data_IF_639917974129
#
_entry.id   IF_639917974129
#
_cell.length_a   1.000
_cell.length_b   1.000
_cell.length_c   1.000
_cell.angle_alpha   90.00
_cell.angle_beta   90.00
_cell.angle_gamma   90.00
#
_symmetry.space_group_name_H-M   'P 1'
#
loop_
_entity.id
_entity.type
_entity.pdbx_description
1 polymer ?
#
# COMPACT_ATOMS: atom_id res chain seq x y z
N UNK A 1 17.41 -0.78 -4.49
CA UNK A 1 17.51 -0.44 -3.25
C UNK A 1 16.99 -1.56 -2.29
N UNK A 2 18.44 -2.17 -1.58
CA UNK A 2 17.90 -3.33 -0.54
C UNK A 2 17.15 -2.34 0.78
N UNK A 3 15.76 -3.11 1.15
CA UNK A 3 15.05 -2.40 1.94
C UNK A 3 15.03 -3.76 3.07
N UNK A 4 14.76 -2.56 4.28
CA UNK A 4 15.11 -3.96 5.66
C UNK A 4 13.38 -4.37 5.35
N UNK A 5 13.44 -5.38 6.24
CA UNK A 5 12.10 -5.65 6.75
C UNK A 5 11.34 -5.09 7.72
N UNK A 6 12.21 -3.62 8.54
CA UNK A 6 11.22 -2.73 8.81
C UNK A 6 10.97 -1.52 8.51
N UNK A 7 11.32 -1.35 7.53
CA UNK A 7 11.06 -0.53 6.19
C UNK A 7 10.03 -0.97 5.44
N UNK A 8 9.99 -2.20 4.98
CA UNK A 8 9.04 -3.36 4.29
C UNK A 8 8.30 -2.81 5.34
N UNK A 9 7.70 -3.35 6.83
CA UNK A 9 6.37 -3.41 6.63
C UNK A 9 5.98 -1.88 7.54
N UNK A 10 6.71 -1.36 8.11
CA UNK A 10 6.85 0.58 7.80
C UNK A 10 5.90 0.54 6.50
N UNK A 11 5.88 0.77 5.81
CA UNK A 11 5.79 0.88 4.48
C UNK A 11 4.56 0.49 3.79
N UNK A 12 4.24 -0.94 4.55
CA UNK A 12 3.24 -1.54 4.26
C UNK A 12 1.89 -0.99 4.81
N UNK A 13 1.97 -0.54 6.08
CA UNK A 13 1.45 -0.21 7.05
C UNK A 13 1.04 1.57 6.52
N UNK A 14 1.89 2.23 6.65
CA UNK A 14 1.64 3.71 5.71
C UNK A 14 0.51 3.70 4.21
N UNK A 15 0.71 2.75 3.43
CA UNK A 15 0.03 2.84 2.45
C UNK A 15 -1.11 1.68 2.83
N UNK A 16 -1.48 0.83 3.54
CA UNK A 16 -2.71 0.78 4.19
C UNK A 16 -3.30 1.16 4.65
N UNK A 17 -3.13 2.21 5.31
CA UNK A 17 -3.74 3.16 6.44
C UNK A 17 -4.18 4.21 5.98
N UNK A 18 -4.84 4.19 4.44
CA UNK A 18 -5.23 5.58 3.70
C UNK A 18 -7.14 5.72 4.11
N UNK A 19 -6.85 7.17 4.62
CA UNK A 19 -7.53 8.26 5.21
C UNK A 19 -9.04 8.06 3.74
N UNK A 20 -8.89 8.01 2.40
CA UNK A 20 -9.09 8.11 1.55
C UNK A 20 -9.46 7.44 0.40
N UNK A 21 -9.34 6.08 1.30
CA UNK A 21 -10.56 5.27 0.23
C UNK A 21 -12.00 5.36 1.05
N UNK A 22 -12.57 5.29 -0.67
CA UNK A 22 -14.31 4.89 -0.58
C UNK A 22 -15.10 4.73 0.44
N UNK A 23 -14.79 3.77 1.11
CA UNK A 23 -15.49 2.94 2.21
C UNK A 23 -15.13 3.03 3.67
N UNK A 24 -14.34 4.32 3.65
CA UNK A 24 -14.12 4.48 5.12
C UNK A 24 -14.80 6.05 5.59
N UNK A 25 -15.74 5.85 6.70
CA UNK A 25 -16.39 6.51 7.35
C UNK A 25 -15.51 7.77 7.69
N UNK A 26 -16.39 9.01 7.80
CA UNK A 26 -15.42 10.58 7.82
C UNK A 26 -15.22 10.61 9.17
N UNK A 27 -15.74 9.67 10.25
CA UNK A 27 -15.47 9.75 11.61
C UNK A 27 -13.86 8.66 11.83
N UNK A 28 -13.76 7.82 10.86
CA UNK A 28 -12.61 7.40 11.44
C UNK A 28 -11.21 7.41 10.10
N UNK A 29 -11.48 8.70 9.33
CA UNK A 29 -10.40 9.67 8.58
C UNK A 29 -9.63 9.96 9.37
N UNK A 30 -9.59 10.78 10.47
CA UNK A 30 -8.95 11.41 11.77
C UNK A 30 -8.09 10.02 12.14
N UNK A 31 -8.72 8.96 12.36
CA UNK A 31 -7.53 8.30 13.26
C UNK A 31 -6.55 7.29 12.27
N UNK A 32 -7.53 7.57 11.00
CA UNK A 32 -6.90 6.43 10.02
C UNK A 32 -5.46 7.43 9.61
N UNK A 33 -5.51 8.51 9.87
CA UNK A 33 -4.33 9.52 9.38
C UNK A 33 -3.39 9.73 10.42
N UNK A 34 -3.92 10.17 11.46
CA UNK A 34 -3.28 10.01 12.88
C UNK A 34 -2.22 8.99 12.65
N UNK A 35 -2.61 7.39 12.98
CA UNK A 35 -2.00 6.97 12.73
C UNK A 35 -0.81 6.53 11.65
N UNK A 36 -1.12 6.53 10.07
CA UNK A 36 -0.89 6.66 9.23
C UNK A 36 0.79 7.97 9.68
N UNK A 37 0.11 8.96 10.07
CA UNK A 37 1.33 9.68 10.51
C UNK A 37 2.47 9.87 11.41
N UNK A 38 2.14 8.74 12.82
CA UNK A 38 2.81 8.07 14.01
C UNK A 38 3.59 7.12 12.90
N UNK A 39 3.17 6.30 11.99
CA UNK A 39 4.10 5.32 11.68
C UNK A 39 5.17 5.94 10.45
N UNK A 40 4.84 6.95 9.92
CA UNK A 40 5.51 7.46 9.09
C UNK A 40 6.69 8.25 9.81
N UNK A 41 6.42 8.93 11.27
CA UNK A 41 7.18 9.84 11.81
C UNK A 41 8.00 8.75 11.86
N UNK A 42 7.87 7.28 12.71
CA UNK A 42 8.79 6.50 13.22
C UNK A 42 9.79 5.74 12.54
N UNK A 43 9.22 5.72 10.91
CA UNK A 43 10.34 5.07 9.89
C UNK A 43 11.05 6.36 9.34
N UNK A 44 10.81 7.62 9.72
CA UNK A 44 11.65 8.26 9.30
C UNK A 44 12.94 8.62 10.08
N UNK A 45 12.42 8.21 11.66
CA UNK A 45 13.76 8.21 12.84
C UNK A 45 13.85 7.29 12.70
N UNK A 46 13.35 5.76 12.15
CA UNK A 46 14.49 4.38 12.09
C UNK A 46 15.29 4.98 11.06
N UNK A 47 15.51 5.63 9.95
CA UNK A 47 16.27 5.56 9.30
C UNK A 47 17.19 6.85 9.45
N UNK A 48 16.54 7.52 10.43
CA UNK A 48 17.97 8.77 10.96
C UNK A 48 18.53 7.94 11.68
N UNK A 49 18.22 7.09 12.13
CA UNK A 49 19.28 6.07 13.34
C UNK A 49 20.31 5.32 13.03
N UNK A 50 20.33 4.67 11.71
CA UNK A 50 20.92 3.77 10.67
C UNK A 50 21.68 4.94 9.56
N UNK A 51 21.46 5.96 9.32
CA UNK A 51 22.44 6.47 8.37
C UNK A 51 22.53 8.08 8.94
N UNK A 52 22.95 9.00 7.83
CA UNK A 52 23.18 10.46 7.89
C UNK A 52 21.87 10.58 7.45
N UNK A 53 21.39 12.26 8.04
CA UNK A 53 20.22 12.90 7.79
C UNK A 53 20.21 13.50 6.00
N UNK A 54 21.05 13.12 5.53
CA UNK A 54 20.74 13.36 3.79
C UNK A 54 20.56 12.04 3.30
N UNK A 55 20.86 11.37 3.27
CA UNK A 55 21.34 9.29 2.93
C UNK A 55 19.67 8.96 3.71
N UNK A 56 19.20 9.74 4.64
CA UNK A 56 18.24 8.89 5.54
C UNK A 56 16.88 9.54 4.61
N UNK A 57 16.89 10.97 3.97
CA UNK A 57 16.04 12.14 3.34
C UNK A 57 15.84 11.73 2.46
N UNK A 58 16.95 11.39 1.58
CA UNK A 58 16.70 10.55 0.35
C UNK A 58 16.49 9.01 0.13
N UNK A 59 16.78 8.20 1.13
CA UNK A 59 16.39 7.08 0.91
C UNK A 59 14.37 7.29 1.25
N UNK A 60 13.91 7.81 2.34
CA UNK A 60 12.90 8.29 2.68
C UNK A 60 11.63 8.23 1.77
N UNK A 61 12.51 9.58 0.70
CA UNK A 61 11.40 10.60 -0.11
C UNK A 61 11.34 8.96 -1.72
N UNK A 62 12.77 8.52 -1.83
CA UNK A 62 12.54 7.34 -2.78
C UNK A 62 11.67 6.12 -2.38
N UNK A 63 11.82 5.43 -0.98
CA UNK A 63 10.87 4.89 -0.36
C UNK A 63 9.10 5.08 -0.14
N UNK A 64 8.81 6.20 -0.06
CA UNK A 64 7.54 6.55 -0.18
C UNK A 64 7.13 6.92 -1.78
N UNK A 65 7.77 7.58 -2.34
CA UNK A 65 7.47 7.39 -3.69
C UNK A 65 7.49 6.11 -4.82
N UNK A 66 7.96 4.88 -3.93
CA UNK A 66 7.40 3.76 -4.86
C UNK A 66 6.31 3.27 -4.37
N UNK A 67 5.55 3.97 -3.85
CA UNK A 67 3.75 3.55 -3.25
C UNK A 67 3.17 3.94 -5.01
N UNK A 68 3.91 5.22 -5.47
CA UNK A 68 2.62 5.70 -6.41
C UNK A 68 3.23 4.16 -7.91
N UNK A 69 3.87 4.05 -7.62
CA UNK A 69 4.89 2.96 -8.63
C UNK A 69 3.75 1.81 -8.25
N UNK A 70 3.46 1.47 -7.11
CA UNK A 70 2.62 -0.08 -6.81
C UNK A 70 1.67 0.16 -6.84
N UNK A 71 0.69 1.54 -6.69
CA UNK A 71 -0.78 2.29 -7.40
C UNK A 71 -0.98 1.82 -8.65
N UNK A 72 0.12 2.28 -9.23
CA UNK A 72 -0.36 1.91 -10.71
C UNK A 72 -0.05 0.46 -11.47
N UNK A 73 0.97 -0.27 -10.82
CA UNK A 73 0.71 -1.76 -11.38
C UNK A 73 0.06 -2.43 -10.63
N UNK A 74 -0.57 -1.90 -9.40
CA UNK A 74 -2.22 -2.65 -8.94
C UNK A 74 -3.20 -2.45 -9.65
N UNK A 75 -3.37 -1.28 -10.42
CA UNK A 75 -4.56 -0.71 -11.32
C UNK A 75 -4.53 -1.94 -12.98
N UNK A 76 -3.45 -1.76 -13.27
CA UNK A 76 -2.77 -3.15 -14.60
C UNK A 76 -2.82 -4.22 -14.22
N UNK A 77 -2.42 -4.69 -12.76
CA UNK A 77 -2.35 -5.88 -12.11
C UNK A 77 -3.79 -6.53 -12.69
N UNK A 78 -4.91 -5.81 -11.85
CA UNK A 78 -6.08 -5.80 -11.78
C UNK A 78 -7.16 -6.34 -13.50
N UNK A 79 -6.38 -5.55 -14.56
CA UNK A 79 -7.02 -5.51 -15.50
C UNK A 79 -6.32 -7.28 -16.31
N UNK A 80 -5.45 -6.92 -15.74
CA UNK A 80 -5.11 -8.42 -16.39
C UNK A 80 -5.43 -9.64 -15.75
N UNK A 81 -5.63 -9.78 -14.66
CA UNK A 81 -6.46 -11.12 -13.51
C UNK A 81 -7.77 -10.89 -14.28
N UNK A 82 -8.43 -9.60 -14.61
CA UNK A 82 -9.51 -9.85 -14.77
C UNK A 82 -9.96 -10.38 -16.24
N UNK A 83 -9.21 -10.34 -17.39
CA UNK A 83 -8.57 -10.92 -18.83
C UNK A 83 -8.65 -12.07 -18.58
N UNK A 84 -7.67 -13.12 -17.36
CA UNK A 84 -7.40 -14.17 -17.65
C UNK A 84 -9.11 -15.06 -16.97
N UNK A 85 -9.33 -14.08 -15.53
CA UNK A 85 -10.53 -14.87 -15.44
C UNK A 85 -12.22 -15.13 -16.40
N UNK A 86 -11.53 -13.84 -17.08
CA UNK A 86 -12.88 -13.90 -18.34
C UNK A 86 -12.61 -14.80 -19.40
N UNK A 87 -10.74 -15.22 -19.78
CA UNK A 87 -10.64 -16.54 -20.84
C UNK A 87 -10.58 -17.40 -20.08
N UNK A 88 -11.10 -17.59 -18.91
CA UNK A 88 -10.96 -19.23 -18.37
C UNK A 88 -9.58 -20.12 -18.07
N UNK A 89 -8.50 -19.29 -18.00
CA UNK A 89 -7.07 -19.08 -18.06
C UNK A 89 -6.81 -19.30 -16.43
N UNK A 90 -7.35 -18.62 -15.62
CA UNK A 90 -7.50 -18.86 -14.33
C UNK A 90 -8.86 -19.41 -13.61
N UNK A 91 -9.04 -20.19 -12.53
CA UNK A 91 -10.01 -20.23 -11.99
C UNK A 91 -9.91 -19.27 -10.77
N UNK A 92 -10.76 -18.68 -10.05
CA UNK A 92 -10.52 -17.77 -8.80
C UNK A 92 -11.71 -18.38 -7.94
N UNK A 93 -11.34 -18.27 -6.81
CA UNK A 93 -12.30 -18.91 -5.87
C UNK A 93 -13.40 -17.51 -5.39
N UNK A 94 -14.83 -17.94 -4.84
CA UNK A 94 -15.93 -16.91 -4.79
C UNK A 94 -15.16 -15.55 -4.33
N UNK A 95 -14.22 -15.87 -3.19
CA UNK A 95 -13.78 -15.03 -1.87
C UNK A 95 -12.30 -14.22 -2.66
N UNK A 96 -11.49 -14.97 -3.35
CA UNK A 96 -10.99 -13.86 -4.64
C UNK A 96 -11.44 -13.32 -5.58
N UNK A 97 -12.66 -13.82 -6.25
CA UNK A 97 -13.50 -13.15 -7.08
C UNK A 97 -13.98 -11.72 -6.05
N UNK A 98 -14.90 -11.75 -5.12
CA UNK A 98 -14.97 -10.90 -4.46
C UNK A 98 -14.25 -9.76 -3.60
N UNK A 99 -13.18 -10.27 -3.64
CA UNK A 99 -11.65 -9.50 -2.59
C UNK A 99 -10.83 -8.43 -4.08
N UNK A 100 -10.60 -9.11 -5.21
CA UNK A 100 -10.12 -8.86 -6.53
C UNK A 100 -11.13 -7.52 -7.09
N UNK A 101 -12.32 -8.29 -7.67
CA UNK A 101 -13.15 -7.64 -8.51
C UNK A 101 -14.20 -6.55 -7.79
N UNK A 102 -14.63 -6.97 -6.57
CA UNK A 102 -15.43 -6.18 -5.71
C UNK A 102 -16.73 -6.48 -6.16
N UNK A 103 -17.13 -7.45 -6.92
CA UNK A 103 -18.69 -8.43 -7.13
C UNK A 103 -19.16 -8.55 -6.17
N UNK A 104 -20.13 -8.02 -5.65
CA UNK A 104 -20.61 -8.02 -4.68
C UNK A 104 -22.34 -8.86 -5.06
N UNK A 105 -22.24 -10.44 -5.67
CA UNK A 105 -22.65 -11.43 -5.75
C UNK A 105 -23.41 -11.44 -6.78
N UNK A 106 -23.18 -13.12 -7.99
CA UNK A 106 -23.33 -13.47 -9.23
C UNK A 106 -25.16 -13.52 -9.07
#
# INVERSE_FOLDING_TARGET
MQIDLVEFTASKAIFFLNPDADDVSSASKPLLSEGRSSITNALYRYMLRKRDAEEAGDRFGRLLLLGTVLATMAVEMKEAVLVADFFDQIKFSTFAKQLLFGIKQE
#
